data_IF_813718372363
#
_entry.id   IF_813718372363
#
_cell.length_a   1.000
_cell.length_b   1.000
_cell.length_c   1.000
_cell.angle_alpha   90.00
_cell.angle_beta   90.00
_cell.angle_gamma   90.00
#
_symmetry.space_group_name_H-M   'P 1'
#
loop_
_entity.id
_entity.type
_entity.pdbx_description
1 polymer ?
#
# COMPACT_ATOMS: atom_id res chain seq x y z
N UNK A 1 -3.74 -5.42 -3.30
CA UNK A 1 -4.89 -5.72 -2.69
C UNK A 1 -5.99 -4.46 -2.03
N UNK A 2 -6.68 -3.84 -2.44
CA UNK A 2 -7.59 -3.08 -1.96
C UNK A 2 -8.71 -3.30 -1.63
N UNK A 3 -9.29 -3.38 -0.31
CA UNK A 3 -10.63 -3.31 0.28
C UNK A 3 -11.12 -2.32 1.55
N UNK A 4 -12.13 -2.18 0.95
CA UNK A 4 -13.25 -0.79 1.77
C UNK A 4 -14.33 -1.96 2.25
N UNK A 5 -14.48 -1.29 4.41
CA UNK A 5 -15.76 -2.05 4.18
C UNK A 5 -16.16 -0.32 4.82
N UNK A 6 -17.42 -0.70 4.47
CA UNK A 6 -18.24 0.45 5.44
C UNK A 6 -19.46 0.05 6.47
N UNK A 7 -19.30 0.55 7.50
CA UNK A 7 -20.54 0.13 8.71
C UNK A 7 -21.24 1.69 8.88
N UNK A 8 -22.70 1.38 9.06
CA UNK A 8 -23.60 2.10 9.01
C UNK A 8 -24.56 1.65 9.91
N UNK A 9 -23.97 1.42 11.16
CA UNK A 9 -25.03 1.34 12.29
C UNK A 9 -25.95 2.14 12.78
N UNK A 10 -27.32 1.30 13.22
CA UNK A 10 -28.63 2.03 13.36
C UNK A 10 -28.48 3.68 14.19
N UNK A 11 -27.79 3.82 15.28
CA UNK A 11 -27.13 4.85 15.88
C UNK A 11 -26.80 5.87 15.73
N UNK A 12 -26.19 5.53 14.40
CA UNK A 12 -25.14 6.75 13.68
C UNK A 12 -26.48 7.45 12.76
N UNK A 13 -28.02 7.43 13.03
CA UNK A 13 -29.47 8.34 12.73
C UNK A 13 -29.68 8.26 14.25
N UNK A 14 -29.38 7.30 15.28
CA UNK A 14 -30.35 8.52 16.43
C UNK A 14 -31.58 7.02 16.25
N UNK A 15 -31.30 6.27 15.69
CA UNK A 15 -32.38 4.87 15.56
C UNK A 15 -31.58 3.37 16.77
N UNK A 16 -32.70 3.19 17.69
CA UNK A 16 -32.47 2.05 17.78
C UNK A 16 -32.52 0.59 17.28
N UNK A 17 -31.77 0.08 16.87
CA UNK A 17 -31.59 -1.32 15.87
C UNK A 17 -30.94 -2.41 16.24
N UNK A 18 -30.93 -3.89 15.67
CA UNK A 18 -30.01 -4.91 15.68
C UNK A 18 -28.95 -4.71 14.94
N UNK A 19 -27.46 -4.66 15.90
CA UNK A 19 -26.52 -4.48 14.62
C UNK A 19 -25.92 -6.27 14.26
N UNK A 20 -25.88 -5.78 13.23
CA UNK A 20 -25.65 -7.37 12.16
C UNK A 20 -25.14 -7.06 11.29
N UNK A 21 -24.89 -8.14 10.67
CA UNK A 21 -24.15 -8.40 8.94
C UNK A 21 -24.80 -6.92 7.98
N UNK A 22 -23.68 -5.97 7.20
CA UNK A 22 -23.70 -4.86 6.12
C UNK A 22 -24.85 -5.33 5.46
N UNK A 23 -26.20 -4.13 5.28
CA UNK A 23 -27.35 -4.32 4.24
C UNK A 23 -26.47 -4.05 2.76
N UNK A 24 -27.56 -4.18 2.36
CA UNK A 24 -27.73 -4.02 0.67
C UNK A 24 -27.18 -2.48 0.20
N UNK A 25 -27.79 -1.15 1.71
CA UNK A 25 -27.12 0.33 1.28
C UNK A 25 -25.64 0.19 2.02
N UNK A 26 -25.18 -0.53 2.71
CA UNK A 26 -24.07 -0.68 3.11
C UNK A 26 -22.93 -1.13 2.19
N UNK A 27 -23.23 -2.05 1.59
CA UNK A 27 -22.58 -2.82 0.56
C UNK A 27 -22.81 -1.63 -0.59
N UNK A 28 -23.39 -0.81 -1.18
CA UNK A 28 -23.89 -0.08 -2.18
C UNK A 28 -22.69 1.12 -1.64
N UNK A 29 -23.21 1.79 -0.73
CA UNK A 29 -21.99 2.98 -0.44
C UNK A 29 -20.71 2.35 -0.09
N UNK A 30 -20.18 1.40 0.47
CA UNK A 30 -18.88 1.04 0.48
C UNK A 30 -18.50 0.76 -0.82
N UNK A 31 -18.94 0.28 -1.96
CA UNK A 31 -18.66 0.26 -3.32
C UNK A 31 -18.77 1.56 -3.94
N UNK A 32 -19.15 2.41 -3.75
CA UNK A 32 -19.09 3.68 -4.44
C UNK A 32 -17.84 4.29 -3.69
N UNK A 33 -17.84 4.21 -2.65
CA UNK A 33 -16.51 4.80 -1.98
C UNK A 33 -15.41 4.19 -2.03
N UNK A 34 -15.20 2.71 -2.27
CA UNK A 34 -14.06 2.16 -3.14
C UNK A 34 -14.00 2.43 -4.41
N UNK A 35 -15.06 2.35 -5.27
CA UNK A 35 -14.52 3.27 -6.62
C UNK A 35 -14.11 4.48 -7.08
N UNK A 36 -14.86 5.68 -6.35
CA UNK A 36 -14.02 6.93 -6.01
C UNK A 36 -12.58 6.44 -6.07
N UNK A 37 -11.99 6.05 -5.48
CA UNK A 37 -10.45 5.84 -4.88
C UNK A 37 -9.59 5.03 -5.30
N UNK A 38 -10.04 3.76 -5.52
CA UNK A 38 -9.79 2.42 -6.69
C UNK A 38 -8.84 2.92 -7.78
N UNK A 39 -9.02 3.95 -8.75
CA UNK A 39 -8.53 4.76 -10.06
C UNK A 39 -7.13 5.44 -9.47
N UNK A 40 -6.65 5.40 -8.00
CA UNK A 40 -5.97 6.78 -7.76
C UNK A 40 -4.65 5.83 -7.06
N UNK A 41 -5.09 4.76 -6.51
CA UNK A 41 -4.26 3.81 -5.63
C UNK A 41 -3.01 3.42 -6.69
N UNK A 42 -1.49 3.25 -5.92
CA UNK A 42 -0.56 2.91 -6.41
C UNK A 42 -0.78 1.44 -6.97
N UNK A 43 0.22 1.18 -7.74
CA UNK A 43 0.49 -0.72 -8.26
C UNK A 43 1.09 -1.13 -7.51
N UNK A 44 0.47 -2.37 -7.72
CA UNK A 44 1.02 -3.64 -6.64
C UNK A 44 2.55 -3.96 -7.14
N UNK A 45 3.33 -3.36 -7.86
CA UNK A 45 4.65 -3.40 -7.70
C UNK A 45 5.41 -2.36 -7.00
N UNK A 46 4.67 -0.92 -7.43
CA UNK A 46 4.94 0.41 -6.87
C UNK A 46 4.94 0.10 -5.14
N UNK A 47 3.68 -0.65 -5.07
CA UNK A 47 3.27 -0.48 -3.12
C UNK A 47 2.64 -2.25 -3.23
N UNK A 48 3.36 -2.95 -2.38
CA UNK A 48 3.13 -4.02 -2.34
C UNK A 48 2.48 -4.45 -1.13
N UNK A 49 2.02 -3.58 -0.72
CA UNK A 49 0.61 -4.43 0.20
C UNK A 49 -0.88 -4.59 -0.15
N UNK A 50 -1.18 -5.03 0.85
CA UNK A 50 -2.60 -5.22 1.12
C UNK A 50 -3.35 -4.10 1.76
N UNK A 51 -3.79 -3.29 1.20
CA UNK A 51 -4.43 -1.64 1.84
C UNK A 51 -5.97 -2.05 2.42
N UNK A 52 -6.77 -2.29 3.43
CA UNK A 52 -7.13 -2.05 4.04
C UNK A 52 -7.95 -1.08 4.41
N UNK A 53 -9.26 -0.36 4.25
CA UNK A 53 -10.01 0.73 4.96
C UNK A 53 -11.45 0.00 5.44
N UNK A 54 -11.57 0.52 6.85
CA UNK A 54 -12.71 0.48 7.75
C UNK A 54 -13.09 1.78 8.00
N UNK A 55 -14.20 2.21 7.35
CA UNK A 55 -15.12 3.58 7.88
C UNK A 55 -16.53 3.19 8.98
N UNK A 56 -16.28 3.42 9.68
CA UNK A 56 -17.39 3.63 11.10
C UNK A 56 -17.84 4.33 11.10
N UNK A 57 -19.07 4.68 10.83
CA UNK A 57 -19.87 6.21 10.50
C UNK A 57 -20.61 5.86 12.02
N UNK A 58 -20.07 6.65 12.82
CA UNK A 58 -20.67 7.44 13.99
C UNK A 58 -21.68 7.91 14.18
N UNK A 59 -22.07 9.12 13.40
CA UNK A 59 -23.05 10.20 13.69
C UNK A 59 -23.32 10.43 12.04
N UNK A 60 -23.96 10.63 11.79
CA UNK A 60 -24.75 11.31 10.30
C UNK A 60 -25.83 11.82 9.88
N UNK A 61 -25.81 12.91 9.80
CA UNK A 61 -27.36 13.32 8.67
C UNK A 61 -27.12 14.18 7.31
N UNK A 62 -26.62 13.27 6.30
CA UNK A 62 -26.26 13.81 4.85
C UNK A 62 -25.79 12.76 4.43
N UNK A 63 -24.44 13.01 3.62
CA UNK A 63 -23.86 11.77 2.91
C UNK A 63 -22.84 11.06 3.47
N UNK A 64 -23.02 10.12 4.28
CA UNK A 64 -21.82 9.07 4.90
C UNK A 64 -20.77 8.86 4.00
N UNK A 65 -21.56 8.18 2.85
CA UNK A 65 -20.70 7.73 1.68
C UNK A 65 -19.75 8.56 0.67
N UNK A 66 -20.12 9.69 0.52
CA UNK A 66 -18.95 10.53 0.38
C UNK A 66 -18.03 11.17 1.42
N UNK A 67 -18.65 11.23 2.72
CA UNK A 67 -17.68 11.77 4.23
C UNK A 67 -16.40 10.11 4.15
N UNK A 68 -17.26 8.74 3.85
CA UNK A 68 -16.16 8.36 3.58
C UNK A 68 -14.93 8.17 2.45
N UNK A 69 -15.29 8.68 1.29
CA UNK A 69 -14.56 9.25 0.39
C UNK A 69 -13.35 10.18 1.05
N UNK A 70 -14.04 11.08 1.33
CA UNK A 70 -12.93 11.86 2.16
C UNK A 70 -11.95 11.86 2.51
N UNK A 71 -12.83 10.46 4.40
CA UNK A 71 -11.68 10.26 4.82
C UNK A 71 -11.05 8.98 4.64
N UNK A 72 -11.28 8.22 3.58
CA UNK A 72 -10.60 7.32 3.36
C UNK A 72 -9.34 8.01 2.37
N UNK A 73 -9.11 8.84 1.49
CA UNK A 73 -8.62 9.71 1.33
C UNK A 73 -7.29 10.81 1.91
N UNK A 74 -7.79 11.21 3.31
CA UNK A 74 -7.31 11.48 4.09
C UNK A 74 -6.24 10.34 4.98
N UNK A 75 -7.00 8.99 4.86
CA UNK A 75 -6.39 8.41 5.67
C UNK A 75 -5.21 7.84 5.33
N UNK A 76 -5.24 7.39 3.80
CA UNK A 76 -4.47 7.23 2.84
C UNK A 76 -3.31 7.68 2.58
N UNK A 77 -3.42 9.31 2.93
CA UNK A 77 -2.60 10.26 2.55
C UNK A 77 -1.21 9.81 3.89
N UNK A 78 -2.37 9.80 4.85
CA UNK A 78 -1.49 9.63 6.24
C UNK A 78 -0.93 8.74 6.63
N UNK A 79 -1.54 7.35 6.35
CA UNK A 79 -1.00 6.32 6.23
C UNK A 79 0.91 6.15 5.16
N UNK A 80 0.90 7.00 4.62
CA UNK A 80 1.76 7.20 3.76
C UNK A 80 1.87 6.34 2.91
N UNK A 81 0.24 5.73 1.99
CA UNK A 81 -0.11 5.34 0.65
C UNK A 81 0.01 6.34 -0.52
N UNK A 82 0.94 5.94 -1.08
CA UNK A 82 1.42 7.09 -2.82
C UNK A 82 -0.03 7.21 -3.62
N UNK A 83 -0.96 7.78 -3.23
CA UNK A 83 -1.91 7.77 -4.05
C UNK A 83 -1.65 9.02 -5.23
N UNK A 84 -2.11 8.94 -6.18
CA UNK A 84 -2.14 9.40 -7.34
C UNK A 84 -2.10 11.00 -6.93
N UNK A 85 -3.30 11.42 -6.20
CA UNK A 85 -4.27 12.48 -6.40
C UNK A 85 -5.15 12.45 -5.30
N UNK A 86 -5.52 13.21 -4.28
CA UNK A 86 -6.62 13.61 -3.36
C UNK A 86 -8.19 13.10 -3.80
N UNK A 87 -9.12 12.66 -3.10
CA UNK A 87 -10.23 12.29 -3.62
C UNK A 87 -10.93 13.05 -2.71
N UNK A 88 -12.31 13.82 -3.19
CA UNK A 88 -13.40 14.09 -2.50
C UNK A 88 -14.61 14.14 -3.43
N UNK A 89 -15.56 13.86 -2.37
CA UNK A 89 -17.09 13.86 -2.38
C UNK A 89 -17.76 14.29 -1.97
N UNK A 90 -19.30 14.63 -2.80
CA UNK A 90 -20.10 15.76 -2.60
C UNK A 90 -21.00 15.03 -2.68
N UNK A 91 -22.52 14.73 -2.34
CA UNK A 91 -24.09 15.03 -2.33
C UNK A 91 -24.72 15.73 -2.60
N UNK A 92 -25.50 15.93 -4.13
CA UNK A 92 -26.13 16.59 -4.60
C UNK A 92 -27.29 16.81 -4.90
N UNK A 93 -28.19 17.74 -4.55
CA UNK A 93 -29.59 17.03 -4.61
C UNK A 93 -30.73 18.07 -5.97
N UNK A 94 -31.79 17.65 -6.17
CA UNK A 94 -32.54 18.41 -7.51
C UNK A 94 -34.53 18.40 -6.18
N UNK A 95 -34.63 19.97 -6.68
CA UNK A 95 -35.60 20.00 -6.35
C UNK A 95 -36.46 20.91 -7.75
N UNK A 96 -37.24 19.74 -8.31
CA UNK A 96 -38.20 20.74 -9.69
C UNK A 96 -39.57 20.95 -9.58
N UNK A 97 -40.46 21.93 -9.47
CA UNK A 97 -41.38 22.47 -9.50
C UNK A 97 -41.83 22.96 -11.33
N UNK A 98 -43.29 21.93 -11.63
CA UNK A 98 -43.16 22.64 -13.63
C UNK A 98 -41.79 22.93 -14.15
N UNK A 99 -41.61 24.02 -14.35
CA UNK A 99 -40.64 24.43 -15.31
C UNK A 99 -39.55 25.13 -14.93
N UNK A 100 -39.55 25.16 -13.22
CA UNK A 100 -38.58 25.54 -12.35
C UNK A 100 -37.71 24.40 -11.60
N UNK A 101 -36.54 24.73 -11.25
CA UNK A 101 -35.45 23.95 -10.64
C UNK A 101 -34.90 24.78 -9.56
N UNK A 102 -34.12 24.15 -8.49
CA UNK A 102 -33.06 24.31 -8.03
C UNK A 102 -32.09 23.02 -7.04
N UNK A 103 -30.71 23.35 -7.79
CA UNK A 103 -30.18 22.53 -7.25
C UNK A 103 -29.10 22.86 -5.90
N UNK A 104 -29.00 21.83 -5.27
CA UNK A 104 -28.37 21.38 -3.70
C UNK A 104 -27.20 21.19 -4.09
N UNK A 105 -26.82 21.77 -3.12
CA UNK A 105 -25.30 21.31 -2.74
C UNK A 105 -24.69 20.43 -0.91
N UNK A 106 -24.52 19.28 -0.79
CA UNK A 106 -24.11 19.01 0.15
C UNK A 106 -25.56 19.08 1.33
N UNK A 107 -26.23 18.18 0.64
CA UNK A 107 -27.29 17.76 0.87
C UNK A 107 -27.61 17.37 2.29
N UNK A 108 -28.52 17.39 3.22
CA UNK A 108 -28.87 16.85 4.21
C UNK A 108 -29.59 15.49 4.10
N UNK A 109 -30.05 14.74 5.39
CA UNK A 109 -30.99 13.58 5.11
C UNK A 109 -32.56 13.99 4.60
N UNK A 110 -33.45 14.78 5.20
CA UNK A 110 -34.19 15.42 4.59
C UNK A 110 -34.54 16.06 3.14
N UNK A 111 -33.48 16.59 2.67
CA UNK A 111 -33.42 16.93 1.32
C UNK A 111 -33.14 15.78 0.38
N UNK A 112 -32.35 14.99 1.02
CA UNK A 112 -32.37 13.92 0.21
C UNK A 112 -33.33 12.79 -0.22
N UNK A 113 -34.12 12.96 1.06
CA UNK A 113 -35.28 11.92 1.15
C UNK A 113 -36.57 12.74 0.33
N UNK A 114 -36.64 14.04 0.48
CA UNK A 114 -38.06 14.99 -0.31
C UNK A 114 -37.78 15.21 -1.50
N UNK A 115 -36.22 15.14 -1.67
CA UNK A 115 -35.99 15.79 -3.17
C UNK A 115 -36.57 14.69 -4.34
N UNK A 116 -36.22 15.27 -5.30
CA UNK A 116 -36.99 14.79 -6.89
C UNK A 116 -35.77 14.35 -7.30
N UNK A 117 -34.21 13.96 -6.98
CA UNK A 117 -33.15 13.51 -7.26
C UNK A 117 -32.40 13.97 -6.62
N UNK A 118 -31.42 13.13 -5.99
CA UNK A 118 -30.06 13.02 -5.12
C UNK A 118 -29.18 12.47 -6.27
N UNK A 119 -27.97 13.20 -6.31
CA UNK A 119 -26.40 12.36 -6.90
C UNK A 119 -25.26 12.73 -6.15
N UNK A 120 -24.53 11.43 -6.06
CA UNK A 120 -23.49 11.93 -5.39
C UNK A 120 -22.33 11.27 -6.35
N UNK A 121 -21.53 12.72 -6.20
CA UNK A 121 -19.76 12.92 -7.34
C UNK A 121 -19.01 12.70 -6.46
N UNK A 122 -17.80 12.03 -6.68
CA UNK A 122 -16.59 12.17 -6.14
C UNK A 122 -15.50 12.00 -7.65
N UNK A 123 -14.84 12.67 -6.82
CA UNK A 123 -13.13 12.75 -7.72
C UNK A 123 -11.78 13.78 -7.28
N UNK A 124 -10.97 13.88 -8.69
CA UNK A 124 -9.88 14.77 -7.64
C UNK A 124 -10.11 16.28 -8.77
N UNK A 125 -9.41 17.10 -8.57
CA UNK A 125 -9.12 18.23 -8.89
C UNK A 125 -9.65 18.69 -10.54
N UNK A 126 -9.09 17.21 -10.95
CA UNK A 126 -9.10 17.33 -12.85
C UNK A 126 -9.80 16.28 -13.47
N UNK A 127 -10.87 15.28 -12.74
CA UNK A 127 -12.07 14.97 -13.55
C UNK A 127 -12.91 13.98 -11.93
N UNK A 128 -13.54 13.20 -12.31
CA UNK A 128 -14.96 12.37 -11.96
C UNK A 128 -14.56 11.53 -12.27
N UNK A 129 -14.14 10.55 -10.65
CA UNK A 129 -14.09 9.46 -10.68
C UNK A 129 -14.86 8.34 -10.43
N UNK A 130 -15.94 8.67 -9.38
CA UNK A 130 -17.20 7.64 -9.40
C UNK A 130 -18.02 8.86 -9.15
N UNK A 131 -19.69 8.15 -10.24
CA UNK A 131 -20.78 9.18 -10.11
C UNK A 131 -21.75 7.63 -9.43
N UNK A 132 -22.88 8.17 -8.47
CA UNK A 132 -24.15 7.58 -8.90
C UNK A 132 -25.33 8.53 -8.16
N UNK A 133 -26.72 7.92 -8.87
CA UNK A 133 -27.39 8.92 -9.44
C UNK A 133 -29.16 8.09 -8.95
N UNK A 134 -29.71 8.61 -7.97
CA UNK A 134 -30.85 8.60 -8.04
C UNK A 134 -32.06 9.25 -8.31
N UNK A 135 -32.95 9.32 -9.67
CA UNK A 135 -34.01 10.05 -10.04
C UNK A 135 -35.14 9.50 -9.35
N UNK A 136 -35.58 10.29 -8.98
CA UNK A 136 -37.23 9.86 -8.31
C UNK A 136 -38.51 10.52 -9.13
N UNK A 137 -38.49 11.26 -10.38
CA UNK A 137 -39.20 11.81 -10.67
C UNK A 137 -38.73 11.28 -12.47
N UNK A 138 -39.81 11.51 -13.87
CA UNK A 138 -40.00 11.14 -15.01
C UNK A 138 -38.58 10.61 -15.34
N UNK A 139 -38.08 12.16 -15.74
CA UNK A 139 -36.76 12.57 -16.34
C UNK A 139 -36.05 13.96 -16.13
N UNK A 140 -34.76 13.88 -15.88
CA UNK A 140 -34.03 15.55 -16.03
C UNK A 140 -33.59 15.16 -17.29
N UNK A 141 -33.06 17.32 -17.64
CA UNK A 141 -32.71 17.10 -18.89
C UNK A 141 -31.10 17.97 -18.68
N UNK A 142 -31.02 17.68 -19.88
CA UNK A 142 -28.87 18.08 -19.95
C UNK A 142 -28.51 19.44 -19.87
N UNK A 143 -29.48 19.71 -19.45
CA UNK A 143 -29.67 21.44 -18.82
C UNK A 143 -29.40 21.10 -17.00
N UNK A 144 -30.17 20.83 -16.56
CA UNK A 144 -30.07 20.61 -15.65
C UNK A 144 -28.65 19.55 -15.00
N UNK A 145 -28.51 18.85 -15.72
CA UNK A 145 -27.62 17.83 -15.24
C UNK A 145 -25.86 18.80 -15.86
N UNK A 146 -26.28 19.56 -16.13
CA UNK A 146 -24.82 20.69 -16.74
C UNK A 146 -24.61 21.68 -15.79
N UNK A 147 -25.74 22.51 -15.06
CA UNK A 147 -25.44 22.71 -13.83
C UNK A 147 -25.24 22.26 -12.59
N UNK A 148 -25.69 21.01 -12.42
CA UNK A 148 -25.34 20.03 -11.49
C UNK A 148 -24.17 19.76 -11.12
N UNK A 149 -23.43 18.91 -12.53
CA UNK A 149 -22.13 18.90 -12.47
C UNK A 149 -21.63 19.57 -12.29
N UNK A 150 -21.88 21.29 -12.78
CA UNK A 150 -20.79 22.72 -12.88
C UNK A 150 -20.71 22.59 -10.98
N UNK A 151 -22.04 22.78 -10.28
CA UNK A 151 -21.78 23.02 -8.92
C UNK A 151 -21.66 22.10 -8.14
N UNK A 152 -21.77 21.14 -8.93
CA UNK A 152 -20.91 19.85 -7.98
C UNK A 152 -19.20 20.11 -7.41
N UNK A 153 -18.28 19.98 -8.84
CA UNK A 153 -17.40 20.59 -9.57
C UNK A 153 -16.80 21.39 -8.31
N UNK A 154 -17.31 22.61 -8.39
CA UNK A 154 -17.45 24.04 -7.39
C UNK A 154 -17.03 23.11 -6.16
N UNK A 155 -18.31 22.58 -5.62
CA UNK A 155 -18.11 21.98 -4.15
C UNK A 155 -17.27 21.03 -3.77
N UNK A 156 -17.04 20.07 -4.79
CA UNK A 156 -15.46 19.16 -4.35
C UNK A 156 -14.20 19.99 -4.70
N UNK A 157 -14.49 20.55 -5.13
CA UNK A 157 -12.80 21.70 -5.16
C UNK A 157 -12.72 22.29 -4.01
N UNK A 158 -13.45 22.85 -3.14
CA UNK A 158 -14.06 23.63 -1.96
C UNK A 158 -13.26 22.32 -0.89
N UNK A 159 -14.20 21.50 -0.80
CA UNK A 159 -13.67 20.07 -0.36
C UNK A 159 -12.54 19.84 0.16
N UNK A 160 -11.81 19.66 -1.01
CA UNK A 160 -10.71 19.46 -1.29
C UNK A 160 -9.51 20.35 -1.07
N UNK A 161 -9.91 21.51 -0.63
CA UNK A 161 -8.99 22.67 -0.46
C UNK A 161 -9.33 22.60 0.90
N UNK A 162 -10.02 22.78 1.75
CA UNK A 162 -10.41 22.30 3.38
C UNK A 162 -9.44 20.86 3.75
N UNK A 163 -9.52 19.85 2.98
CA UNK A 163 -8.86 18.56 3.32
C UNK A 163 -7.51 18.76 3.30
N UNK A 164 -6.65 19.71 2.26
CA UNK A 164 -5.34 20.19 2.11
C UNK A 164 -4.85 21.33 3.47
N UNK A 165 -5.63 21.46 3.89
CA UNK A 165 -5.61 21.87 5.59
C UNK A 165 -4.89 21.01 5.98
N UNK A 166 -5.44 19.90 6.49
CA UNK A 166 -5.28 18.96 6.90
C UNK A 166 -3.91 18.10 6.58
N UNK A 167 -4.02 18.03 5.47
CA UNK A 167 -2.76 17.05 4.63
C UNK A 167 -3.06 17.00 3.40
N UNK A 168 -1.82 18.08 2.19
CA UNK A 168 -1.53 18.14 1.30
C UNK A 168 -1.17 16.65 0.43
N UNK A 169 -0.45 16.07 0.61
CA UNK A 169 0.22 14.80 0.10
C UNK A 169 0.57 13.90 0.99
N UNK A 170 0.38 12.89 0.75
CA UNK A 170 1.26 11.65 0.97
C UNK A 170 2.05 11.66 1.65
N UNK A 171 2.04 11.25 3.46
CA UNK A 171 3.48 11.21 3.78
C UNK A 171 4.61 9.83 2.98
N UNK A 172 5.42 10.88 3.00
CA UNK A 172 7.09 10.36 2.49
C UNK A 172 7.47 8.76 2.94
N UNK A 173 7.00 8.45 4.03
CA UNK A 173 7.68 7.22 4.93
C UNK A 173 5.85 6.57 5.38
N UNK A 174 6.02 5.39 5.45
CA UNK A 174 4.67 4.38 6.21
C UNK A 174 5.43 4.90 7.85
N UNK A 175 3.83 4.87 8.62
CA UNK A 175 4.40 5.21 9.95
C UNK A 175 4.67 4.13 10.38
N UNK A 176 5.51 3.90 11.84
CA UNK A 176 6.42 3.22 12.74
C UNK A 176 5.78 1.77 12.82
N UNK A 177 4.34 1.64 12.94
CA UNK A 177 3.78 0.48 13.15
C UNK A 177 3.36 -0.01 12.26
N UNK A 178 3.57 0.71 10.90
CA UNK A 178 2.93 -0.31 9.61
C UNK A 178 3.95 -1.57 9.25
N UNK A 179 3.49 -2.46 8.68
CA UNK A 179 4.45 -3.78 8.48
C UNK A 179 5.45 -3.02 7.30
N UNK A 180 6.13 -3.57 7.64
CA UNK A 180 8.30 -3.25 6.22
C UNK A 180 8.05 -4.48 5.51
N UNK A 181 7.65 -3.72 4.45
CA UNK A 181 7.86 -4.65 3.26
C UNK A 181 8.88 -4.51 2.18
N UNK A 182 10.23 -5.27 2.00
CA UNK A 182 11.29 -4.02 1.53
C UNK A 182 11.48 -5.70 0.21
N UNK A 183 11.73 -5.33 -1.19
CA UNK A 183 11.76 -6.03 -2.15
C UNK A 183 13.14 -6.12 -2.44
N UNK A 184 13.92 -7.25 -2.98
CA UNK A 184 14.68 -7.54 -3.46
C UNK A 184 14.87 -8.35 -4.75
N UNK A 185 15.92 -8.12 -6.09
CA UNK A 185 16.14 -9.01 -6.91
C UNK A 185 16.75 -9.46 -6.72
N UNK A 186 17.36 -11.25 -6.94
CA UNK A 186 18.60 -12.35 -7.01
C UNK A 186 18.74 -12.84 -8.34
N UNK A 187 19.82 -13.12 -8.58
CA UNK A 187 20.11 -13.90 -10.03
C UNK A 187 19.16 -15.17 -9.87
N UNK A 188 18.65 -15.77 -10.81
CA UNK A 188 17.63 -16.82 -10.89
C UNK A 188 18.63 -17.96 -10.54
N UNK A 189 19.47 -18.29 -10.66
CA UNK A 189 20.34 -19.18 -10.30
C UNK A 189 20.69 -19.66 -8.72
N UNK A 190 20.54 -18.28 -7.97
CA UNK A 190 20.99 -18.10 -6.78
C UNK A 190 19.23 -18.01 -5.89
N UNK A 191 18.14 -18.84 -6.41
CA UNK A 191 17.28 -18.77 -6.09
C UNK A 191 17.09 -20.08 -5.32
N UNK A 192 17.90 -21.59 -5.28
CA UNK A 192 18.20 -22.59 -4.87
C UNK A 192 19.14 -22.29 -3.70
N UNK A 193 19.76 -21.66 -3.62
CA UNK A 193 20.50 -21.41 -2.53
C UNK A 193 19.90 -20.81 -1.36
N UNK A 194 19.23 -19.65 -1.83
CA UNK A 194 18.29 -19.42 -0.84
C UNK A 194 17.18 -20.11 0.18
N UNK A 195 16.42 -20.88 -0.71
CA UNK A 195 15.73 -21.39 -0.63
C UNK A 195 16.57 -22.74 0.31
N UNK A 196 17.44 -23.24 -0.01
CA UNK A 196 18.44 -24.40 0.59
C UNK A 196 17.58 -25.52 0.48
N UNK A 197 18.05 -27.09 0.71
CA UNK A 197 17.36 -28.42 0.58
C UNK A 197 16.66 -28.64 1.51
N UNK A 198 15.60 -28.55 1.12
CA UNK A 198 13.92 -28.64 1.04
C UNK A 198 13.28 -27.74 2.22
N UNK A 199 13.90 -26.41 1.87
CA UNK A 199 13.66 -25.24 2.39
C UNK A 199 14.05 -24.68 3.93
N UNK A 200 15.41 -25.43 4.07
CA UNK A 200 15.66 -25.25 5.33
C UNK A 200 16.21 -23.97 5.22
N UNK A 201 17.11 -23.33 4.65
CA UNK A 201 17.59 -22.43 4.26
C UNK A 201 16.50 -20.77 4.98
N UNK A 202 15.43 -21.11 4.65
CA UNK A 202 14.42 -19.82 3.95
C UNK A 202 14.17 -19.67 5.58
N UNK A 203 13.54 -21.18 5.78
CA UNK A 203 13.31 -21.37 7.19
C UNK A 203 13.67 -20.47 8.17
N UNK A 204 15.00 -21.17 8.40
CA UNK A 204 16.10 -20.82 9.05
C UNK A 204 16.28 -19.01 9.03
N UNK A 205 16.29 -18.32 7.78
CA UNK A 205 16.32 -17.06 7.81
C UNK A 205 15.40 -16.38 8.51
N UNK A 206 13.50 -16.69 8.52
CA UNK A 206 12.60 -16.85 8.73
C UNK A 206 12.44 -16.52 10.26
N UNK A 207 13.04 -17.83 11.09
CA UNK A 207 12.86 -18.14 12.34
C UNK A 207 13.96 -16.86 12.99
N UNK A 208 14.86 -16.65 12.38
CA UNK A 208 16.12 -16.31 13.34
C UNK A 208 16.08 -14.96 13.38
N UNK A 209 14.77 -14.52 12.36
CA UNK A 209 14.80 -12.72 12.11
C UNK A 209 13.56 -12.47 12.43
N UNK A 210 12.68 -13.20 12.97
CA UNK A 210 11.00 -12.78 12.81
C UNK A 210 10.67 -12.32 11.37
N UNK A 211 10.97 -12.14 10.41
CA UNK A 211 10.66 -11.56 9.35
C UNK A 211 10.20 -13.18 8.21
N UNK A 212 9.14 -12.76 7.04
CA UNK A 212 8.81 -13.67 6.44
C UNK A 212 9.13 -12.93 5.64
N UNK A 213 9.89 -14.25 4.50
CA UNK A 213 10.45 -14.13 2.89
C UNK A 213 9.54 -15.11 2.06
N UNK A 214 9.47 -14.76 1.10
CA UNK A 214 8.85 -14.96 -0.14
C UNK A 214 9.54 -14.90 -1.42
N UNK A 215 9.56 -15.92 -2.11
CA UNK A 215 10.64 -15.39 -3.27
C UNK A 215 9.59 -16.15 -4.40
N UNK A 216 9.80 -15.27 -5.67
CA UNK A 216 8.93 -15.26 -6.53
C UNK A 216 10.11 -15.82 -7.88
N UNK A 217 9.29 -16.44 -8.87
CA UNK A 217 10.15 -17.49 -10.04
C UNK A 217 11.20 -16.40 -10.71
N UNK A 218 10.82 -15.32 -10.71
CA UNK A 218 11.95 -14.33 -11.67
C UNK A 218 13.08 -13.70 -10.37
N UNK A 219 12.72 -14.04 -9.36
CA UNK A 219 14.18 -13.84 -8.54
C UNK A 219 13.75 -12.58 -7.59
N UNK A 220 12.40 -12.08 -8.02
CA UNK A 220 12.04 -11.13 -6.72
C UNK A 220 11.83 -12.10 -5.18
N UNK A 221 12.27 -11.69 -4.34
CA UNK A 221 12.15 -11.47 -3.15
C UNK A 221 11.54 -10.66 -1.81
N UNK A 222 10.34 -10.97 -1.66
CA UNK A 222 9.46 -9.84 -0.57
C UNK A 222 10.06 -10.64 0.68
N UNK A 223 10.66 -9.65 1.85
CA UNK A 223 10.67 -9.29 3.07
C UNK A 223 10.04 -8.64 3.48
N UNK A 224 8.88 -9.38 4.04
CA UNK A 224 7.86 -8.56 5.07
C UNK A 224 8.03 -9.05 6.51
N UNK A 225 7.96 -7.52 7.39
CA UNK A 225 8.58 -7.58 8.88
C UNK A 225 8.00 -6.77 9.80
N UNK A 226 7.66 -7.42 10.81
CA UNK A 226 6.79 -6.20 11.71
C UNK A 226 7.56 -4.81 12.13
N UNK A 227 8.73 -4.84 11.72
CA UNK A 227 10.14 -3.63 12.11
C UNK A 227 11.35 -3.59 11.42
N UNK A 228 11.78 -2.77 11.61
CA UNK A 228 12.86 -2.37 10.36
C UNK A 228 14.30 -3.35 10.51
N UNK A 229 14.23 -3.40 11.96
CA UNK A 229 15.57 -4.38 12.43
C UNK A 229 15.27 -6.19 11.74
N UNK A 230 14.00 -6.49 11.85
CA UNK A 230 14.02 -7.65 11.29
C UNK A 230 13.86 -7.47 9.94
N UNK A 231 13.53 -7.43 9.28
CA UNK A 231 13.66 -6.96 7.84
C UNK A 231 14.80 -6.50 7.01
N UNK A 232 15.99 -5.64 7.83
CA UNK A 232 17.31 -5.67 7.82
C UNK A 232 18.31 -6.82 7.59
N UNK A 233 17.93 -7.39 9.22
CA UNK A 233 18.94 -8.80 9.48
C UNK A 233 18.79 -9.64 7.95
N UNK A 234 16.87 -9.90 7.90
CA UNK A 234 16.78 -10.67 7.18
C UNK A 234 17.58 -10.50 5.40
N UNK A 235 17.48 -9.19 5.13
CA UNK A 235 17.60 -8.45 4.08
C UNK A 235 19.57 -9.03 3.62
N UNK A 236 20.14 -8.56 5.03
CA UNK A 236 21.46 -9.12 5.20
C UNK A 236 22.13 -10.66 4.57
N UNK A 237 20.96 -11.56 5.17
CA UNK A 237 21.26 -12.83 5.32
C UNK A 237 20.79 -13.45 4.10
N UNK A 238 20.24 -12.77 3.40
CA UNK A 238 19.98 -12.87 1.97
C UNK A 238 20.85 -12.44 1.01
N UNK A 239 21.66 -11.48 1.37
CA UNK A 239 22.59 -10.85 0.69
C UNK A 239 24.16 -11.58 1.18
N UNK A 240 24.21 -12.21 1.92
CA UNK A 240 25.57 -12.83 2.43
C UNK A 240 25.41 -14.29 1.64
N UNK A 241 24.21 -14.97 1.48
CA UNK A 241 24.24 -15.95 0.69
C UNK A 241 24.33 -16.18 -0.67
N UNK A 242 23.75 -15.26 -1.08
CA UNK A 242 23.88 -14.29 -2.85
C UNK A 242 25.04 -14.01 -3.06
N UNK A 243 26.06 -13.25 -2.45
CA UNK A 243 27.19 -12.69 -2.63
C UNK A 243 28.01 -13.40 -3.07
N UNK A 244 28.89 -12.61 -4.47
CA UNK A 244 29.67 -13.65 -5.04
C UNK A 244 31.17 -12.07 -5.02
N UNK A 245 32.23 -13.28 -4.47
CA UNK A 245 33.76 -12.70 -4.85
C UNK A 245 33.41 -11.84 -6.57
N UNK A 246 34.18 -10.32 -6.31
CA UNK A 246 34.41 -9.83 -7.65
C UNK A 246 35.98 -9.51 -7.60
N UNK A 247 36.10 -9.59 -9.16
CA UNK A 247 37.82 -8.80 -9.15
C UNK A 247 37.92 -8.06 -9.22
N UNK A 248 39.08 -8.11 -8.61
CA UNK A 248 39.79 -6.46 -8.23
C UNK A 248 39.13 -5.78 -6.88
N UNK A 249 38.29 -6.84 -5.83
CA UNK A 249 38.08 -6.17 -4.94
C UNK A 249 38.69 -7.21 -3.34
N UNK A 250 39.14 -6.78 -2.61
CA UNK A 250 40.45 -6.88 -1.52
C UNK A 250 38.91 -7.17 -0.27
N UNK A 251 38.75 -8.79 0.03
CA UNK A 251 38.28 -8.54 0.87
C UNK A 251 39.13 -9.22 2.66
N UNK A 252 38.56 -9.28 3.42
CA UNK A 252 39.11 -9.67 4.42
C UNK A 252 38.17 -10.83 4.86
N UNK A 253 39.20 -12.16 5.09
CA UNK A 253 38.30 -13.45 5.55
C UNK A 253 38.99 -14.25 6.38
N UNK A 254 38.48 -15.28 7.27
CA UNK A 254 38.94 -16.14 8.48
C UNK A 254 39.61 -17.48 7.48
N UNK A 255 41.24 -17.83 7.75
CA UNK A 255 41.86 -18.94 6.98
C UNK A 255 41.01 -20.46 7.58
N UNK A 256 40.26 -20.93 6.76
CA UNK A 256 39.39 -22.20 7.58
C UNK A 256 40.07 -23.32 7.56
N UNK A 257 40.93 -23.85 6.58
CA UNK A 257 41.66 -24.68 6.13
C UNK A 257 43.23 -24.20 5.69
N UNK A 258 44.19 -24.88 5.76
CA UNK A 258 45.68 -24.91 5.13
C UNK A 258 45.88 -26.30 4.71
N UNK A 259 46.26 -26.30 3.38
CA UNK A 259 46.65 -27.33 2.72
C UNK A 259 48.21 -27.29 2.23
N UNK A 260 48.84 -28.16 1.32
CA UNK A 260 50.29 -27.82 1.04
C UNK A 260 50.24 -27.15 -0.22
N UNK A 261 49.20 -26.73 -0.86
CA UNK A 261 49.11 -26.11 -1.85
C UNK A 261 48.65 -24.72 -1.67
N UNK A 262 47.99 -24.07 -0.25
CA UNK A 262 47.68 -22.76 -0.47
C UNK A 262 46.54 -22.79 1.21
N UNK A 263 46.12 -22.05 1.55
CA UNK A 263 44.86 -21.61 2.26
C UNK A 263 43.73 -21.42 1.57
N UNK A 264 42.53 -22.14 2.60
CA UNK A 264 41.35 -21.71 2.12
C UNK A 264 40.57 -21.07 3.28
N UNK A 265 40.39 -19.24 2.68
CA UNK A 265 40.25 -18.31 3.28
C UNK A 265 38.25 -17.94 3.37
N UNK A 266 37.53 -17.87 4.06
CA UNK A 266 36.35 -17.55 3.90
C UNK A 266 36.08 -16.30 3.69
N UNK A 267 35.38 -15.99 2.73
CA UNK A 267 34.78 -15.18 2.18
C UNK A 267 33.57 -14.82 2.35
N UNK A 268 32.95 -13.83 2.56
CA UNK A 268 31.64 -13.60 2.27
C UNK A 268 30.76 -14.54 3.22
N UNK A 269 31.04 -15.05 4.39
CA UNK A 269 30.04 -15.49 5.15
C UNK A 269 29.76 -17.01 4.75
N UNK A 270 29.54 -17.52 3.65
CA UNK A 270 29.42 -18.88 3.15
C UNK A 270 30.31 -19.50 2.36
N UNK A 271 31.42 -19.00 1.56
CA UNK A 271 32.05 -19.53 0.76
C UNK A 271 33.87 -19.38 0.43
N UNK A 272 34.19 -19.94 0.31
CA UNK A 272 35.93 -20.59 1.09
C UNK A 272 36.48 -20.38 -0.50
N UNK A 273 37.21 -19.41 -0.26
CA UNK A 273 38.62 -18.91 -1.30
C UNK A 273 39.28 -19.52 -1.16
N UNK A 274 40.44 -20.10 -2.35
CA UNK A 274 42.06 -20.29 -2.11
C UNK A 274 42.59 -19.52 -2.37
N UNK A 275 43.53 -19.16 -1.37
CA UNK A 275 44.54 -18.76 -1.66
C UNK A 275 46.04 -19.56 -1.89
N UNK A 276 46.35 -19.75 -3.17
CA UNK A 276 47.67 -20.32 -3.56
C UNK A 276 49.35 -20.05 -2.62
N UNK A 277 49.60 -21.38 -2.24
CA UNK A 277 51.03 -20.58 -1.38
C UNK A 277 52.10 -19.12 -2.27
N UNK A 278 51.40 -19.50 -3.47
CA UNK A 278 52.72 -18.72 -4.23
C UNK A 278 51.78 -16.62 -4.18
N UNK A 279 50.88 -17.01 -3.63
CA UNK A 279 50.18 -15.96 -3.05
C UNK A 279 50.04 -14.82 -1.77
N UNK A 280 51.25 -16.15 -0.52
CA UNK A 280 50.70 -15.58 0.64
C UNK A 280 51.53 -14.79 1.29
N UNK A 281 52.54 -14.05 0.39
CA UNK A 281 53.50 -13.26 0.76
C UNK A 281 54.20 -12.60 -0.87
N UNK A 282 54.97 -11.60 -0.30
CA UNK A 282 55.81 -11.74 -1.60
C UNK A 282 57.28 -12.41 -1.81
N UNK A 283 57.54 -12.91 -0.87
CA UNK A 283 58.83 -14.13 -0.41
C UNK A 283 58.52 -15.65 -0.54
N UNK A 284 59.19 -16.33 -1.40
CA UNK A 284 58.87 -17.81 -1.59
C UNK A 284 58.55 -18.36 -0.09
N UNK A 285 57.38 -18.71 -0.35
CA UNK A 285 56.69 -19.47 0.75
C UNK A 285 57.06 -21.16 0.82
N UNK A 286 57.65 -22.16 1.86
CA UNK A 286 57.85 -23.25 2.09
C UNK A 286 56.60 -23.89 2.30
N UNK A 287 56.05 -23.80 2.97
CA UNK A 287 55.17 -24.29 3.54
C UNK A 287 53.94 -23.10 4.10
N UNK A 288 52.54 -23.50 3.78
CA UNK A 288 51.51 -22.88 4.19
C UNK A 288 51.34 -22.82 5.58
N UNK A 289 51.48 -23.31 6.41
CA UNK A 289 51.47 -23.14 7.63
C UNK A 289 52.63 -22.26 8.67
N UNK A 290 53.28 -21.86 7.88
CA UNK A 290 54.37 -20.79 8.22
C UNK A 290 53.67 -19.39 8.61
N UNK A 291 53.20 -19.06 7.24
CA UNK A 291 52.41 -17.91 7.27
C UNK A 291 50.70 -17.87 8.17
N UNK A 292 50.04 -18.71 7.72
CA UNK A 292 48.31 -19.08 8.07
C UNK A 292 48.94 -19.73 9.37
N UNK A 293 48.03 -19.44 10.63
CA UNK A 293 48.20 -20.15 11.82
C UNK A 293 46.93 -20.17 12.20
#
# INVERSE_FOLDING_TARGET
KFMLHYNFPPYSVGEAGRIGSPGRREIGHGKLAWRAVNPLLPNGEDFPYTVRIVSEVTESNGSSSMATVCGTSLALMDAGVPIKKPVAGIAMGLIKEKNDFSVLSDILGDEDHLGDMDFKVAGTKDGITSLQMDIKITSITKEIMEIALGQAKEGRIHILDEMAKAISNSREVLAESAPKITTMKIKLEKIRDVIGPGGKMIRAICESTGAKVDIEDDGTIKIAASDTEAAEAAQKRINDIVAEAELGVIYTGKVVKTVDFGAFVNLLGTKDGLVHISELQDARTEKTTDICK
#
